data_IF_411697649548
#
_entry.id   IF_411697649548
#
_cell.length_a   1.000
_cell.length_b   1.000
_cell.length_c   1.000
_cell.angle_alpha   90.00
_cell.angle_beta   90.00
_cell.angle_gamma   90.00
#
_symmetry.space_group_name_H-M   'P 1'
#
loop_
_entity.id
_entity.type
_entity.pdbx_description
1 polymer ?
#
# COMPACT_ATOMS: atom_id res chain seq x y z
N UNK A 1 -17.51 9.12 -10.65
CA UNK A 1 -16.12 8.42 -10.96
C UNK A 1 -17.34 7.48 -12.10
N UNK A 2 -16.32 7.25 -13.61
CA UNK A 2 -17.03 5.88 -14.62
C UNK A 2 -16.30 4.95 -14.22
N UNK A 3 -17.14 3.94 -14.18
CA UNK A 3 -16.07 2.49 -14.06
C UNK A 3 -16.11 1.79 -15.47
N UNK A 4 -14.84 1.84 -16.04
CA UNK A 4 -14.59 1.06 -17.31
C UNK A 4 -14.54 -0.41 -17.92
N UNK A 5 -14.45 -0.67 -16.87
CA UNK A 5 -14.02 -2.64 -16.73
C UNK A 5 -13.99 -3.10 -15.62
N UNK A 6 -14.63 -4.09 -15.08
CA UNK A 6 -14.70 -4.82 -13.73
C UNK A 6 -14.37 -6.34 -14.07
N UNK A 7 -13.77 -6.80 -13.27
CA UNK A 7 -13.27 -8.25 -13.23
C UNK A 7 -12.56 -8.99 -12.04
N UNK A 8 -13.50 -10.15 -11.90
CA UNK A 8 -12.97 -10.80 -10.56
C UNK A 8 -11.27 -11.80 -10.39
N UNK A 9 -10.67 -10.96 -9.58
CA UNK A 9 -9.61 -11.65 -10.11
C UNK A 9 -9.71 -13.23 -9.01
N UNK A 10 -10.14 -14.57 -9.22
CA UNK A 10 -10.13 -15.33 -8.89
C UNK A 10 -9.38 -16.38 -7.79
N UNK A 11 -7.80 -16.01 -8.25
CA UNK A 11 -6.54 -16.36 -7.43
C UNK A 11 -6.49 -15.31 -6.40
N UNK A 12 -6.83 -14.18 -6.41
CA UNK A 12 -6.78 -13.51 -5.14
C UNK A 12 -7.52 -13.19 -4.09
N UNK A 13 -8.87 -14.04 -4.52
CA UNK A 13 -10.17 -13.79 -3.60
C UNK A 13 -10.60 -11.98 -3.90
N UNK A 14 -10.31 -11.35 -4.93
CA UNK A 14 -10.22 -10.10 -5.37
C UNK A 14 -11.59 -9.45 -6.25
N UNK A 15 -11.93 -8.02 -6.58
CA UNK A 15 -12.49 -7.71 -7.31
C UNK A 15 -11.54 -6.44 -8.13
N UNK A 16 -11.10 -6.25 -9.33
CA UNK A 16 -10.52 -5.14 -9.91
C UNK A 16 -11.62 -4.29 -10.53
N UNK A 17 -11.52 -3.14 -10.54
CA UNK A 17 -12.75 -2.24 -11.06
C UNK A 17 -11.44 -1.13 -12.22
N UNK A 18 -11.49 -0.56 -13.33
CA UNK A 18 -10.67 0.22 -14.21
C UNK A 18 -11.34 1.47 -13.71
N UNK A 19 -10.88 2.70 -13.59
CA UNK A 19 -11.70 3.72 -14.00
C UNK A 19 -10.57 4.74 -14.29
N UNK A 20 -11.00 6.38 -15.08
CA UNK A 20 -10.06 7.34 -14.95
C UNK A 20 -10.68 8.44 -14.36
N UNK A 21 -9.63 9.10 -13.50
CA UNK A 21 -9.82 9.67 -12.27
C UNK A 21 -8.20 11.26 -12.50
N UNK A 22 -8.53 12.57 -12.96
CA UNK A 22 -7.42 13.42 -13.01
C UNK A 22 -6.62 12.83 -14.12
N UNK A 23 -7.02 12.61 -15.22
CA UNK A 23 -6.29 12.29 -16.42
C UNK A 23 -5.44 10.99 -16.45
N UNK A 24 -5.19 10.23 -15.24
CA UNK A 24 -5.05 8.98 -14.87
C UNK A 24 -5.38 7.82 -15.07
N UNK A 25 -5.00 6.78 -15.46
CA UNK A 25 -5.86 5.08 -15.26
C UNK A 25 -5.40 5.04 -13.85
N UNK A 26 -6.25 4.46 -13.13
CA UNK A 26 -6.96 4.36 -11.39
C UNK A 26 -7.44 2.51 -12.08
N UNK A 27 -6.77 1.79 -11.02
CA UNK A 27 -7.03 0.29 -10.77
C UNK A 27 -7.74 0.39 -8.94
N UNK A 28 -9.40 0.21 -8.98
CA UNK A 28 -9.38 -0.04 -7.15
C UNK A 28 -9.37 -1.97 -7.08
N UNK A 29 -9.12 -2.07 -6.46
CA UNK A 29 -8.91 -3.57 -5.65
C UNK A 29 -9.60 -3.78 -4.48
N UNK A 30 -11.04 -4.39 -4.64
CA UNK A 30 -12.28 -4.28 -3.74
C UNK A 30 -11.92 -6.12 -3.14
N UNK A 31 -12.16 -5.84 -1.50
CA UNK A 31 -11.86 -7.40 -1.13
C UNK A 31 -12.54 -6.85 0.16
N UNK A 32 -12.74 -8.11 0.99
CA UNK A 32 -13.63 -8.71 2.40
C UNK A 32 -12.70 -8.80 3.48
N UNK A 33 -12.80 -8.22 4.64
CA UNK A 33 -11.50 -8.70 5.47
C UNK A 33 -12.61 -8.56 6.78
N UNK A 34 -13.14 -9.43 7.75
CA UNK A 34 -14.29 -9.33 8.67
C UNK A 34 -15.29 -9.49 8.42
N UNK A 35 -16.14 -7.83 8.88
CA UNK A 35 -17.11 -7.44 8.27
C UNK A 35 -17.31 -6.09 7.26
N UNK A 36 -15.73 -5.53 7.07
CA UNK A 36 -15.42 -4.26 6.32
C UNK A 36 -15.12 -4.76 4.84
N UNK A 37 -15.50 -4.28 4.23
CA UNK A 37 -15.16 -3.75 2.60
C UNK A 37 -13.59 -2.74 2.51
N UNK A 38 -13.23 -3.41 1.54
CA UNK A 38 -11.65 -2.20 1.64
C UNK A 38 -11.47 -2.10 0.24
N UNK A 39 -10.52 -1.30 0.06
CA UNK A 39 -10.31 -1.07 -1.19
C UNK A 39 -8.88 -0.06 -1.28
N UNK A 40 -7.52 -1.28 -2.22
CA UNK A 40 -6.54 -0.77 -2.81
C UNK A 40 -6.74 -0.04 -3.54
N UNK A 41 -6.30 1.68 -4.15
CA UNK A 41 -6.50 2.26 -5.10
C UNK A 41 -4.85 2.36 -6.22
N UNK A 42 -4.57 1.99 -7.20
CA UNK A 42 -3.32 1.89 -7.75
C UNK A 42 -3.58 2.61 -8.88
N UNK A 43 -2.84 3.96 -8.91
CA UNK A 43 -2.81 4.83 -9.55
C UNK A 43 -1.72 5.24 -10.67
N UNK A 44 -1.84 5.04 -11.71
CA UNK A 44 -0.86 4.64 -13.07
C UNK A 44 0.02 6.49 -12.58
N UNK A 45 1.51 6.01 -13.03
CA UNK A 45 2.51 7.01 -12.44
C UNK A 45 3.57 6.75 -14.08
N UNK A 46 3.55 7.43 -15.03
CA UNK A 46 3.65 7.15 -16.58
C UNK A 46 5.21 8.06 -16.70
N UNK A 47 5.40 9.06 -15.96
CA UNK A 47 6.37 9.83 -15.88
C UNK A 47 6.76 10.13 -14.69
N UNK A 48 8.29 10.58 -14.46
CA UNK A 48 9.24 11.46 -13.42
C UNK A 48 8.25 12.52 -13.10
N UNK A 49 7.70 13.26 -14.43
CA UNK A 49 7.41 14.92 -14.12
C UNK A 49 6.29 14.76 -13.52
N UNK A 50 5.49 13.87 -13.21
CA UNK A 50 3.92 13.69 -12.57
C UNK A 50 4.17 13.28 -11.10
N UNK A 51 5.16 12.39 -11.43
CA UNK A 51 5.30 11.32 -9.82
C UNK A 51 6.21 12.92 -9.10
N UNK A 52 6.90 13.53 -9.67
CA UNK A 52 7.84 14.78 -8.38
C UNK A 52 6.87 15.95 -8.74
N UNK A 53 5.48 16.04 -9.77
CA UNK A 53 4.51 17.38 -9.00
C UNK A 53 3.69 16.75 -8.15
N UNK A 54 3.68 15.79 -7.88
CA UNK A 54 2.49 15.45 -6.96
C UNK A 54 3.42 15.12 -5.30
N UNK A 55 4.53 15.37 -5.54
CA UNK A 55 5.70 15.66 -4.20
C UNK A 55 6.23 14.28 -3.92
N UNK A 56 6.78 13.61 -4.64
CA UNK A 56 7.39 12.26 -4.51
C UNK A 56 8.52 12.17 -5.42
N UNK A 57 9.95 11.85 -4.32
CA UNK A 57 10.84 11.89 -5.06
C UNK A 57 12.20 10.75 -5.00
N UNK A 58 12.25 10.45 -5.95
CA UNK A 58 13.20 9.34 -6.37
C UNK A 58 14.46 9.02 -5.01
N UNK A 59 13.98 7.84 -4.75
CA UNK A 59 15.77 7.21 -3.97
C UNK A 59 17.21 7.99 -4.76
N UNK A 60 18.07 8.34 -3.89
CA UNK A 60 19.36 8.80 -4.83
C UNK A 60 20.12 8.32 -5.66
N UNK A 61 20.47 8.36 -6.52
CA UNK A 61 20.86 7.51 -7.57
C UNK A 61 20.54 6.43 -8.04
N UNK A 62 18.92 6.53 -7.97
CA UNK A 62 17.88 5.64 -8.66
C UNK A 62 17.17 6.17 -9.83
N UNK A 63 16.87 5.89 -11.41
CA UNK A 63 16.27 6.69 -12.32
C UNK A 63 14.93 6.12 -12.27
N UNK A 64 13.88 6.84 -12.57
CA UNK A 64 12.46 6.57 -12.71
C UNK A 64 12.34 5.67 -13.52
N UNK A 65 11.36 4.56 -13.60
CA UNK A 65 11.45 3.00 -14.02
C UNK A 65 10.93 3.37 -15.58
N UNK A 66 11.57 3.41 -16.86
CA UNK A 66 11.00 3.30 -18.40
C UNK A 66 9.77 2.49 -18.27
N UNK A 67 9.14 1.65 -17.56
CA UNK A 67 7.95 1.16 -17.60
C UNK A 67 6.82 1.87 -16.79
N UNK A 68 6.95 2.99 -15.91
CA UNK A 68 6.40 4.03 -15.23
C UNK A 68 6.45 2.90 -13.43
N UNK A 69 5.78 3.97 -12.92
CA UNK A 69 5.71 3.75 -11.44
C UNK A 69 4.07 3.32 -11.29
N UNK A 70 3.30 2.71 -9.98
CA UNK A 70 2.00 3.54 -9.58
C UNK A 70 2.08 3.94 -8.00
N UNK A 71 1.07 4.41 -7.77
CA UNK A 71 0.72 5.53 -6.76
C UNK A 71 0.11 4.47 -6.00
N UNK A 72 -0.07 3.97 -4.89
CA UNK A 72 -0.91 3.22 -4.00
C UNK A 72 -1.42 4.30 -2.64
N UNK A 73 -3.03 3.89 -2.81
CA UNK A 73 -3.83 4.54 -1.82
C UNK A 73 -4.89 3.28 -1.10
N UNK A 74 -4.54 2.87 0.06
CA UNK A 74 -5.03 2.30 0.61
C UNK A 74 -6.15 2.79 2.21
N UNK A 75 -7.65 1.84 2.15
CA UNK A 75 -8.54 2.60 3.05
C UNK A 75 -9.79 1.35 3.02
N UNK A 76 -10.72 1.91 4.05
CA UNK A 76 -12.09 1.05 3.82
C UNK A 76 -13.02 1.40 3.05
N UNK A 77 -13.63 1.10 2.23
CA UNK A 77 -14.82 1.51 1.20
C UNK A 77 -16.02 1.51 1.68
N UNK A 78 -16.30 2.65 2.23
CA UNK A 78 -17.89 3.03 2.38
C UNK A 78 -19.03 3.08 0.86
N UNK A 79 -18.45 3.20 0.11
CA UNK A 79 -19.24 3.55 -1.52
C UNK A 79 -19.45 4.59 -1.68
N UNK A 80 -18.96 5.59 -0.98
CA UNK A 80 -19.54 7.20 -0.93
C UNK A 80 -18.67 8.24 -0.97
N UNK A 81 -17.09 7.83 -0.16
CA UNK A 81 -15.87 8.68 -0.44
C UNK A 81 -15.10 8.79 -1.44
N UNK A 82 -14.98 10.12 -1.73
CA UNK A 82 -14.09 10.44 -3.23
C UNK A 82 -12.44 10.06 -2.81
N UNK A 83 -11.61 9.93 -4.08
CA UNK A 83 -10.19 9.53 -3.71
C UNK A 83 -9.17 10.51 -2.95
N UNK A 84 -9.95 11.75 -2.47
CA UNK A 84 -8.97 12.37 -1.60
C UNK A 84 -9.67 12.56 -0.42
N UNK A 85 -10.26 11.81 0.26
CA UNK A 85 -10.99 11.67 1.95
C UNK A 85 -10.44 10.36 2.13
N UNK A 86 -8.88 10.11 2.51
CA UNK A 86 -8.67 9.01 3.14
C UNK A 86 -8.52 9.31 4.49
N UNK A 87 -9.67 7.90 5.00
CA UNK A 87 -9.68 8.14 6.23
C UNK A 87 -9.39 6.81 6.54
N UNK A 88 -7.90 6.68 7.37
CA UNK A 88 -7.15 5.65 7.64
C UNK A 88 -7.66 4.51 8.53
N UNK A 89 -7.61 3.58 8.39
CA UNK A 89 -8.75 2.63 9.32
C UNK A 89 -7.65 2.19 10.61
N UNK A 90 -8.65 2.52 11.38
CA UNK A 90 -8.04 1.30 12.72
C UNK A 90 -7.79 0.08 13.21
N UNK A 91 -7.36 -0.96 12.82
CA UNK A 91 -7.19 -2.21 12.82
C UNK A 91 -7.22 -2.48 14.44
N UNK A 92 -8.00 -3.87 15.08
CA UNK A 92 -7.64 -4.49 15.94
C UNK A 92 -7.45 -5.92 16.03
N UNK A 93 -6.58 -6.86 16.47
CA UNK A 93 -6.37 -8.18 16.84
C UNK A 93 -5.78 -8.82 15.52
N UNK A 94 -6.44 -9.72 14.90
CA UNK A 94 -5.77 -10.90 13.45
C UNK A 94 -6.85 -10.27 11.97
N UNK A 95 -7.78 -9.10 12.39
CA UNK A 95 -7.98 -8.65 11.41
C UNK A 95 -7.12 -7.90 10.35
N UNK A 96 -6.09 -7.09 11.20
CA UNK A 96 -4.68 -6.76 10.65
C UNK A 96 -4.01 -7.12 9.64
N UNK A 97 -4.03 -8.54 10.62
CA UNK A 97 -2.48 -9.23 9.70
C UNK A 97 -3.30 -9.33 8.01
N UNK A 98 -4.58 -9.73 8.14
CA UNK A 98 -5.30 -10.10 7.03
C UNK A 98 -5.71 -9.19 5.90
N UNK A 99 -6.01 -7.99 6.19
CA UNK A 99 -6.06 -6.64 5.49
C UNK A 99 -5.03 -6.25 4.49
N UNK A 100 -3.46 -6.57 5.74
CA UNK A 100 -2.20 -6.05 5.27
C UNK A 100 -1.67 -7.11 4.40
N UNK A 101 -1.72 -8.55 4.70
CA UNK A 101 -1.65 -9.31 3.15
C UNK A 101 -2.36 -9.27 2.11
N UNK A 102 -3.66 -9.31 2.39
CA UNK A 102 -4.89 -9.07 0.98
C UNK A 102 -4.22 -7.44 0.20
N UNK A 103 -3.67 -6.59 0.97
CA UNK A 103 -3.40 -5.43 0.39
C UNK A 103 -2.19 -5.80 -0.60
N UNK A 104 -0.81 -7.29 0.35
CA UNK A 104 0.30 -6.95 -0.86
C UNK A 104 -0.22 -7.69 -1.93
N UNK A 105 -1.25 -8.63 -1.61
CA UNK A 105 -1.90 -9.26 -3.06
C UNK A 105 -1.88 -8.74 -3.80
N UNK A 106 -3.20 -7.31 -3.60
CA UNK A 106 -3.62 -6.36 -4.50
C UNK A 106 -2.59 -5.78 -5.16
N UNK A 107 -1.16 -5.65 -4.67
CA UNK A 107 -0.21 -4.62 -5.22
C UNK A 107 0.98 -5.93 -5.85
N UNK A 108 1.01 -7.48 -5.62
CA UNK A 108 1.41 -8.41 -6.80
C UNK A 108 0.79 -8.68 -7.98
N UNK A 109 -0.79 -8.80 -7.97
CA UNK A 109 -2.19 -8.94 -8.87
C UNK A 109 -1.31 -7.87 -9.89
N UNK A 110 -1.34 -6.59 -9.56
CA UNK A 110 -1.12 -5.36 -9.88
C UNK A 110 0.25 -5.54 -10.51
N UNK A 111 1.14 -5.73 -10.26
CA UNK A 111 2.65 -5.73 -10.66
C UNK A 111 2.52 -6.95 -11.69
N UNK A 112 2.25 -8.00 -11.76
CA UNK A 112 2.43 -9.39 -12.67
C UNK A 112 1.75 -8.62 -13.80
N UNK A 113 0.57 -8.33 -13.40
CA UNK A 113 -0.51 -7.52 -14.80
C UNK A 113 -0.25 -6.72 -15.57
N UNK A 114 0.14 -6.03 -15.08
CA UNK A 114 0.49 -4.21 -15.67
C UNK A 114 2.59 -4.41 -15.83
N UNK A 115 2.78 -5.31 -15.46
CA UNK A 115 4.30 -4.60 -15.64
C UNK A 115 5.17 -3.43 -15.43
N UNK A 116 4.38 -2.76 -14.11
CA UNK A 116 5.20 -1.83 -13.85
C UNK A 116 6.32 -1.78 -13.12
N UNK A 117 7.69 -0.61 -13.14
CA UNK A 117 8.67 -0.23 -12.19
C UNK A 117 9.30 -0.50 -10.64
N UNK A 118 7.52 -0.43 -10.27
CA UNK A 118 7.74 0.19 -8.60
C UNK A 118 6.61 0.52 -8.38
N UNK A 119 6.12 0.79 -7.25
CA UNK A 119 5.01 1.25 -6.20
C UNK A 119 5.87 2.63 -5.45
N UNK A 120 4.68 3.55 -5.23
CA UNK A 120 4.64 4.55 -4.48
C UNK A 120 3.74 4.63 -3.85
N UNK A 121 3.50 5.04 -2.19
CA UNK A 121 2.53 5.30 -1.69
C UNK A 121 3.32 6.17 -0.40
N UNK A 122 2.58 7.17 0.60
CA UNK A 122 2.58 7.55 2.26
C UNK A 122 1.88 6.98 3.30
N UNK A 123 2.74 7.06 4.37
CA UNK A 123 1.95 6.66 5.20
C UNK A 123 1.12 7.90 5.28
N UNK A 124 -0.09 7.68 6.31
CA UNK A 124 -0.84 8.22 6.64
C UNK A 124 -0.19 9.24 7.98
N UNK A 125 0.03 10.02 8.84
CA UNK A 125 0.76 10.87 9.18
C UNK A 125 -0.15 11.85 10.72
N UNK A 126 0.29 11.64 11.82
CA UNK A 126 -0.23 12.61 12.85
C UNK A 126 -0.82 11.92 14.00
N UNK A 127 -0.78 12.37 15.46
CA UNK A 127 -1.04 11.56 16.37
C UNK A 127 -2.44 10.55 16.47
N UNK A 128 -3.26 10.98 15.83
CA UNK A 128 -4.73 10.53 15.42
C UNK A 128 -4.58 8.83 14.76
N UNK A 129 -3.35 8.91 13.91
CA UNK A 129 -3.30 7.70 13.60
C UNK A 129 -2.99 6.41 13.95
N UNK A 130 -2.18 6.83 15.14
CA UNK A 130 -1.73 5.83 15.62
C UNK A 130 -2.36 5.79 17.35
N UNK A 131 -3.40 6.43 17.43
CA UNK A 131 -4.65 6.34 18.91
C UNK A 131 -4.74 4.98 19.05
N UNK A 132 -4.60 4.58 20.27
CA UNK A 132 -5.32 2.60 20.55
C UNK A 132 -3.83 2.09 19.77
N UNK A 133 -3.04 2.00 19.06
CA UNK A 133 -2.16 1.36 18.46
C UNK A 133 -0.87 0.77 19.18
N UNK A 134 -0.39 -0.47 19.06
CA UNK A 134 0.78 -0.53 20.16
C UNK A 134 1.97 -0.75 19.26
N UNK A 135 1.95 -0.48 18.04
CA UNK A 135 2.87 -0.51 16.37
C UNK A 135 2.38 0.25 15.93
N UNK A 136 3.25 1.43 15.71
CA UNK A 136 3.44 2.47 15.13
C UNK A 136 2.69 1.78 13.27
N UNK A 137 1.69 2.91 12.62
CA UNK A 137 1.57 2.51 11.34
C UNK A 137 2.75 2.14 10.10
N UNK A 138 3.79 3.41 10.60
CA UNK A 138 5.01 3.50 9.85
C UNK A 138 6.24 1.93 10.44
N UNK A 139 6.19 1.61 11.18
CA UNK A 139 6.28 0.24 11.81
C UNK A 139 6.29 -0.79 11.28
N UNK A 140 4.59 -0.77 11.12
CA UNK A 140 4.34 -2.04 10.52
C UNK A 140 4.39 -1.92 9.24
N UNK A 141 4.71 -1.07 8.36
CA UNK A 141 5.10 -1.06 6.89
C UNK A 141 6.53 -0.93 6.62
N UNK A 142 7.29 -0.54 7.51
CA UNK A 142 8.58 -1.08 7.71
C UNK A 142 8.92 -2.63 8.13
N UNK A 143 8.52 -3.15 8.50
CA UNK A 143 8.09 -5.00 8.69
C UNK A 143 7.79 -5.44 7.48
N UNK A 144 6.59 -5.12 7.27
CA UNK A 144 6.16 -5.49 5.31
C UNK A 144 6.87 -5.43 4.51
N UNK A 145 7.22 -4.14 4.57
CA UNK A 145 8.63 -4.14 3.38
C UNK A 145 9.66 -4.66 2.85
N UNK A 146 10.27 -5.21 4.56
CA UNK A 146 11.53 -5.74 4.83
C UNK A 146 12.63 -4.59 5.05
N UNK A 147 12.08 -3.62 5.70
CA UNK A 147 12.73 -2.64 6.28
C UNK A 147 13.75 -2.68 7.12
N UNK A 148 12.60 -3.49 8.30
CA UNK A 148 12.68 -3.75 9.91
C UNK A 148 12.31 -5.36 9.38
N UNK A 149 13.77 -6.27 10.05
CA UNK A 149 13.52 -7.62 10.64
C UNK A 149 13.93 -8.29 12.23
N UNK A 150 13.35 -7.05 13.27
CA UNK A 150 13.99 -7.30 14.34
C UNK A 150 13.02 -8.09 14.99
N UNK A 151 13.46 -9.44 15.59
CA UNK A 151 12.72 -10.16 16.39
C UNK A 151 11.49 -9.30 17.00
N UNK A 152 9.88 -9.40 17.38
CA UNK A 152 9.19 -8.86 18.04
C UNK A 152 9.11 -10.12 19.29
N UNK A 153 8.18 -9.72 20.15
CA UNK A 153 8.17 -10.69 21.65
C UNK A 153 7.12 -10.41 22.03
N UNK A 154 6.05 -11.10 22.67
CA UNK A 154 4.61 -11.20 23.20
C UNK A 154 5.39 -10.15 24.85
N UNK A 155 4.61 -9.13 25.07
CA UNK A 155 4.44 -8.41 26.18
C UNK A 155 3.95 -9.03 27.93
N UNK A 156 3.44 -9.91 27.16
CA UNK A 156 2.47 -10.47 28.56
C UNK A 156 3.39 -12.20 29.02
N UNK A 157 4.20 -12.68 27.89
CA UNK A 157 4.77 -13.81 28.15
C UNK A 157 6.45 -13.73 27.77
N UNK A 158 6.91 -12.89 27.31
CA UNK A 158 7.84 -12.82 26.96
C UNK A 158 8.95 -13.77 25.66
N UNK A 159 7.67 -14.26 25.52
CA UNK A 159 8.36 -15.03 24.38
C UNK A 159 8.49 -14.85 23.07
N UNK A 160 9.61 -14.95 21.90
CA UNK A 160 9.67 -14.36 20.96
C UNK A 160 8.41 -15.02 19.59
N UNK A 161 8.18 -13.88 19.37
CA UNK A 161 6.86 -13.64 18.16
C UNK A 161 7.74 -14.13 17.21
N UNK A 162 7.11 -15.58 15.97
CA UNK A 162 7.89 -15.65 14.66
C UNK A 162 8.17 -14.25 13.83
N UNK A 163 9.73 -14.47 13.27
CA UNK A 163 9.86 -13.28 12.71
C UNK A 163 9.12 -12.78 11.80
N UNK A 164 9.19 -11.67 11.55
CA UNK A 164 7.96 -11.06 10.23
C UNK A 164 8.82 -11.63 8.79
N UNK A 165 8.23 -11.68 8.08
CA UNK A 165 8.65 -12.05 6.88
C UNK A 165 7.97 -11.05 5.76
N UNK A 166 9.00 -10.46 5.09
CA UNK A 166 8.42 -9.29 3.93
C UNK A 166 7.32 -9.88 3.31
N UNK A 167 6.39 -8.84 2.78
CA UNK A 167 5.26 -9.12 2.39
C UNK A 167 5.24 -8.94 0.56
N UNK A 168 6.20 -8.06 0.22
CA UNK A 168 7.01 -7.75 -1.05
C UNK A 168 7.41 -8.87 -1.40
N UNK A 169 7.11 -8.82 -2.98
CA UNK A 169 8.36 -10.18 -3.82
C UNK A 169 9.44 -9.80 -3.77
N UNK A 170 10.45 -10.85 -3.39
CA UNK A 170 12.01 -10.75 -3.19
C UNK A 170 12.81 -10.13 -4.63
N UNK A 171 11.90 -9.61 -5.54
CA UNK A 171 12.76 -9.15 -6.58
C UNK A 171 12.57 -7.78 -6.24
N UNK A 172 11.28 -7.17 -5.47
CA UNK A 172 11.49 -6.00 -5.34
C UNK A 172 11.92 -5.47 -3.98
N UNK A 173 12.51 -4.16 -3.99
CA UNK A 173 13.62 -3.46 -3.40
C UNK A 173 12.66 -2.09 -2.85
N UNK A 174 12.32 -1.88 -1.11
CA UNK A 174 12.22 -1.12 -0.74
C UNK A 174 12.75 0.05 -0.56
N UNK A 175 12.54 0.99 -0.48
CA UNK A 175 13.45 2.66 0.26
C UNK A 175 12.04 3.49 0.85
N UNK A 176 12.87 4.02 1.79
CA UNK A 176 12.16 5.12 2.79
C UNK A 176 12.52 6.11 2.89
N UNK A 177 11.78 7.48 2.94
CA UNK A 177 12.38 8.65 2.93
C UNK A 177 11.25 9.39 3.59
N UNK A 178 11.69 10.12 4.82
CA UNK A 178 10.37 10.93 5.76
C UNK A 178 10.77 12.51 5.47
N UNK A 179 9.26 13.39 4.90
CA UNK A 179 9.35 14.56 4.23
C UNK A 179 8.48 15.17 5.14
N UNK A 180 8.72 16.10 5.58
CA UNK A 180 7.76 16.76 6.63
C UNK A 180 6.91 15.94 7.53
N UNK A 181 7.56 14.98 7.69
CA UNK A 181 6.73 13.74 8.91
C UNK A 181 5.81 12.75 8.27
N UNK A 182 5.81 12.93 7.33
CA UNK A 182 5.50 11.96 6.39
C UNK A 182 6.45 10.67 6.16
N UNK A 183 5.91 9.16 6.62
CA UNK A 183 7.05 8.26 5.61
C UNK A 183 6.42 8.46 4.13
N UNK A 184 7.32 8.53 3.39
CA UNK A 184 7.47 8.18 1.97
C UNK A 184 8.14 6.24 1.93
N UNK A 185 7.17 5.77 1.02
CA UNK A 185 7.92 4.43 0.69
C UNK A 185 7.89 4.20 -1.05
N UNK A 186 9.46 4.08 -1.37
CA UNK A 186 9.35 3.64 -2.87
C UNK A 186 9.53 2.48 -3.28
N UNK A 187 8.47 1.27 -3.64
CA UNK A 187 9.47 0.17 -3.91
C UNK A 187 9.88 0.03 -5.60
N UNK A 188 10.73 -0.86 -5.37
CA UNK A 188 11.47 -0.64 -7.22
C UNK A 188 11.67 -2.22 -7.30
N UNK A 189 11.57 -2.84 -8.50
CA UNK A 189 12.22 -4.00 -9.18
C UNK A 189 13.74 -3.55 -8.89
#
# INVERSE_FOLDING_TARGET
MRIEEEVFLDDYGMRRKKFVYDHRVHHSYVFVAGNEVYTVIVGSLVDEVTFTRIGYEMPPGIAFPANGMAEVYFDVYDGMDGLADFRHVKFEGLGSAVVLQTVSLALIAHYEKFNIGGFVFQAASGGVVDIGRRTTLEETYDYMLGLKSEPRYNIRTGLPKKAPRPLIPEDLHAYKTITEGRACYVVLQ
#
